data_IF_754861455381
#
_entry.id   IF_754861455381
#
_cell.length_a   1.000
_cell.length_b   1.000
_cell.length_c   1.000
_cell.angle_alpha   90.00
_cell.angle_beta   90.00
_cell.angle_gamma   90.00
#
_symmetry.space_group_name_H-M   'P 1'
#
loop_
_entity.id
_entity.type
_entity.pdbx_description
1 polymer ?
#
# COMPACT_ATOMS: atom_id res chain seq x y z
N UNK A 1 -4.27 -6.29 7.37
CA UNK A 1 -4.44 -4.94 8.08
C UNK A 1 -6.07 -5.00 8.57
N UNK A 2 -5.63 -4.11 9.79
CA UNK A 2 -7.57 -3.63 10.46
C UNK A 2 -7.46 -2.38 9.74
N UNK A 3 -9.04 -2.57 10.04
CA UNK A 3 -9.44 -1.03 9.17
C UNK A 3 -9.14 -0.80 7.61
N UNK A 4 -8.72 -1.75 6.77
CA UNK A 4 -9.06 -2.04 5.45
C UNK A 4 -10.44 -1.97 5.28
N UNK A 5 -10.69 -1.41 3.67
CA UNK A 5 -11.44 -1.37 2.88
C UNK A 5 -11.78 -2.70 2.61
N UNK A 6 -13.28 -3.23 2.27
CA UNK A 6 -13.42 -4.13 1.59
C UNK A 6 -13.41 -4.10 0.23
N UNK A 7 -12.96 -5.49 -0.18
CA UNK A 7 -13.02 -5.51 -1.68
C UNK A 7 -12.36 -6.78 -2.43
N UNK A 8 -12.62 -7.08 -3.56
CA UNK A 8 -11.91 -7.54 -4.17
C UNK A 8 -11.52 -7.45 -5.60
N UNK A 9 -10.29 -7.30 -5.95
CA UNK A 9 -9.83 -6.00 -7.04
C UNK A 9 -8.12 -7.50 -7.73
N UNK A 10 -8.22 -7.18 -9.00
CA UNK A 10 -7.59 -7.94 -9.96
C UNK A 10 -6.63 -6.98 -10.68
N UNK A 11 -5.39 -6.51 -10.93
CA UNK A 11 -5.06 -5.71 -11.49
C UNK A 11 -3.95 -5.47 -12.04
N UNK A 12 -2.71 -5.40 -12.23
CA UNK A 12 -1.45 -5.08 -12.49
C UNK A 12 -0.57 -4.86 -11.25
N UNK A 13 0.14 -5.30 -10.71
CA UNK A 13 1.18 -4.94 -9.05
C UNK A 13 1.99 -3.69 -9.98
N UNK A 14 2.26 -2.59 -9.31
CA UNK A 14 3.26 -1.35 -9.64
C UNK A 14 3.93 -0.69 -8.30
N UNK A 15 5.25 -0.37 -8.58
CA UNK A 15 6.46 0.03 -7.19
C UNK A 15 5.64 1.81 -7.31
N UNK A 16 5.99 2.34 -6.52
CA UNK A 16 6.16 3.73 -6.23
C UNK A 16 7.98 4.13 -6.42
N UNK A 17 7.92 5.34 -6.70
CA UNK A 17 9.20 5.95 -7.12
C UNK A 17 10.03 5.96 -5.65
N UNK A 18 9.46 6.50 -4.59
CA UNK A 18 10.28 6.29 -2.97
C UNK A 18 10.12 4.96 -2.38
N UNK A 19 9.21 4.24 -2.94
CA UNK A 19 8.84 2.91 -2.13
C UNK A 19 8.54 3.14 -0.90
N UNK A 20 8.73 3.66 -0.20
CA UNK A 20 7.89 3.77 0.73
C UNK A 20 6.55 4.88 0.97
N UNK A 21 6.10 5.29 -0.36
CA UNK A 21 4.74 6.37 -0.99
C UNK A 21 4.71 7.36 0.75
N UNK A 22 5.31 7.67 1.26
CA UNK A 22 4.96 8.92 2.12
C UNK A 22 4.77 10.48 1.65
N UNK A 23 5.08 10.58 0.23
CA UNK A 23 4.87 11.40 -0.33
C UNK A 23 3.68 11.76 -1.67
N UNK A 24 2.76 12.36 -1.61
CA UNK A 24 2.31 12.18 -3.21
C UNK A 24 2.61 12.23 -3.84
N UNK A 25 4.07 12.67 -4.43
CA UNK A 25 4.67 13.07 -5.25
C UNK A 25 5.62 11.72 -5.79
N UNK A 26 6.02 10.58 -4.60
CA UNK A 26 6.28 9.64 -4.65
C UNK A 26 5.27 8.35 -5.72
N UNK A 27 4.17 9.26 -6.09
CA UNK A 27 2.86 8.32 -7.29
C UNK A 27 3.41 9.24 -8.30
N UNK A 28 3.73 10.01 -8.69
CA UNK A 28 3.97 11.09 -9.73
C UNK A 28 4.23 9.79 -10.91
N UNK A 29 3.27 9.65 -11.95
CA UNK A 29 3.40 8.57 -13.04
C UNK A 29 2.37 7.54 -12.44
N UNK A 30 2.28 7.16 -11.14
CA UNK A 30 1.29 5.93 -10.95
C UNK A 30 0.68 5.54 -11.46
N UNK A 31 0.67 4.71 -12.62
CA UNK A 31 -0.86 3.98 -13.19
C UNK A 31 -2.58 3.56 -12.73
N UNK A 32 -3.18 4.65 -12.73
CA UNK A 32 -4.47 4.72 -11.82
C UNK A 32 -4.98 3.06 -12.34
N UNK A 33 -5.49 2.53 -11.45
CA UNK A 33 -6.18 1.27 -11.81
C UNK A 33 -5.27 0.15 -11.27
N UNK A 34 -3.96 0.43 -11.05
CA UNK A 34 -3.29 -0.74 -10.48
C UNK A 34 -3.34 -0.59 -9.12
N UNK A 35 -2.70 -1.76 -8.70
CA UNK A 35 -2.53 -1.89 -7.02
C UNK A 35 -1.04 -1.28 -6.79
N UNK A 36 -1.13 -0.95 -5.64
CA UNK A 36 0.14 0.08 -5.23
C UNK A 36 0.85 -1.13 -4.72
N UNK A 37 2.25 -1.55 -4.92
CA UNK A 37 3.18 -2.09 -3.68
C UNK A 37 4.23 -1.21 -3.31
N UNK A 38 4.05 -0.96 -1.96
CA UNK A 38 4.67 -0.06 -0.96
C UNK A 38 5.80 -1.16 -0.12
N UNK A 39 6.57 -0.27 0.38
CA UNK A 39 7.36 -1.06 1.77
C UNK A 39 7.27 -0.44 2.90
N UNK A 40 6.68 -0.78 3.72
CA UNK A 40 6.82 -0.57 4.99
C UNK A 40 7.54 0.63 6.07
N UNK A 41 7.92 1.58 5.85
CA UNK A 41 8.88 2.66 6.66
C UNK A 41 8.06 4.04 6.56
N UNK A 42 9.12 5.08 6.95
CA UNK A 42 9.04 6.25 7.31
C UNK A 42 7.98 6.84 7.77
N UNK A 43 6.56 6.33 7.35
CA UNK A 43 5.49 7.04 7.68
C UNK A 43 4.23 5.87 7.62
N UNK A 44 3.11 5.87 8.72
CA UNK A 44 2.01 5.29 9.21
C UNK A 44 1.56 4.70 7.56
N UNK A 45 0.90 3.14 7.76
CA UNK A 45 0.19 2.75 6.88
C UNK A 45 -1.06 3.38 6.23
N UNK A 46 -1.76 4.02 7.05
CA UNK A 46 -3.05 5.05 6.66
C UNK A 46 -2.35 6.03 5.88
N UNK A 47 -1.40 7.00 6.18
CA UNK A 47 -1.11 7.67 5.07
C UNK A 47 -0.34 7.05 3.75
N UNK A 48 0.60 5.73 3.66
CA UNK A 48 0.95 5.27 2.74
C UNK A 48 -0.88 4.54 1.82
N UNK A 49 -1.53 4.33 2.62
CA UNK A 49 -2.73 3.98 1.76
C UNK A 49 -3.61 5.19 1.05
N UNK A 50 -3.78 6.50 2.16
CA UNK A 50 -4.68 7.56 1.27
C UNK A 50 -3.92 8.29 0.47
N UNK A 51 -2.57 8.09 0.04
CA UNK A 51 -1.43 8.50 -0.76
C UNK A 51 -1.55 7.74 -2.14
N UNK A 52 -1.48 6.30 -1.98
CA UNK A 52 -2.08 5.43 -2.93
C UNK A 52 -3.55 5.60 -3.86
N UNK A 53 -4.61 5.57 -2.83
CA UNK A 53 -5.93 5.86 -3.19
C UNK A 53 -5.70 7.15 -3.76
N UNK A 54 -5.55 8.24 -3.73
CA UNK A 54 -5.29 9.77 -4.25
C UNK A 54 -4.66 9.42 -5.70
N UNK A 55 -3.78 8.57 -5.99
CA UNK A 55 -2.84 8.06 -6.69
C UNK A 55 -4.33 7.35 -8.09
N UNK A 56 -4.79 7.28 -7.60
CA UNK A 56 -6.11 5.82 -8.43
C UNK A 56 -5.69 4.50 -8.14
N UNK A 57 -4.92 4.55 -7.37
CA UNK A 57 -4.26 2.70 -6.87
C UNK A 57 -6.13 2.14 -6.95
N UNK A 58 -6.60 1.08 -6.84
CA UNK A 58 -7.15 0.21 -6.61
C UNK A 58 -7.03 -1.00 -5.74
N UNK A 59 -5.88 -1.02 -5.60
CA UNK A 59 -5.90 -1.66 -4.28
C UNK A 59 -4.20 -1.49 -3.55
N UNK A 60 -3.64 -1.65 -2.39
CA UNK A 60 -2.65 -1.70 -1.75
C UNK A 60 -1.78 -2.77 -1.13
N UNK A 61 -0.81 -2.95 -1.30
CA UNK A 61 -0.06 -3.96 -0.67
C UNK A 61 1.20 -3.41 -0.18
N UNK A 62 1.35 -3.45 1.29
CA UNK A 62 2.47 -3.13 2.17
C UNK A 62 3.54 -4.58 2.33
N UNK A 63 4.46 -4.57 1.84
CA UNK A 63 5.29 -5.66 2.48
C UNK A 63 6.10 -4.87 3.72
N UNK A 64 6.95 -6.07 4.04
CA UNK A 64 7.76 -6.11 5.54
C UNK A 64 8.80 -4.89 4.86
N UNK A 65 9.77 -4.86 5.76
CA UNK A 65 11.13 -4.26 5.50
C UNK A 65 12.03 -4.94 6.24
N UNK A 66 11.75 -5.56 7.43
CA UNK A 66 12.58 -7.17 7.93
C UNK A 66 11.88 -8.21 7.35
N UNK A 67 12.16 -9.14 7.77
CA UNK A 67 12.06 -10.81 8.19
C UNK A 67 10.80 -11.17 8.59
N UNK A 68 9.68 -11.35 8.17
CA UNK A 68 8.59 -12.31 8.99
C UNK A 68 7.54 -11.35 8.51
N UNK A 69 6.28 -12.01 9.60
CA UNK A 69 5.19 -11.57 9.13
C UNK A 69 4.67 -10.21 9.19
N UNK A 70 4.30 -9.32 8.46
CA UNK A 70 3.55 -7.98 8.94
C UNK A 70 2.14 -8.20 9.40
N UNK A 71 1.80 -7.83 10.34
CA UNK A 71 0.56 -7.40 11.27
C UNK A 71 0.77 -5.91 11.61
N UNK A 72 -0.58 -5.64 11.00
CA UNK A 72 -0.66 -3.40 11.07
C UNK A 72 -1.83 -3.13 11.33
N UNK A 73 -2.16 -2.19 11.27
CA UNK A 73 -3.64 -1.12 11.54
C UNK A 73 -3.14 0.17 10.71
N UNK A 74 -4.37 0.50 10.09
CA UNK A 74 -4.53 1.82 9.05
C UNK A 74 -5.68 2.68 10.20
N UNK A 75 -5.63 2.16 11.61
CA UNK A 75 -6.14 3.07 12.11
C UNK A 75 -7.65 3.61 12.23
N UNK A 76 -8.38 3.87 13.34
CA UNK A 76 -10.07 4.10 13.61
C UNK A 76 -9.69 5.45 12.51
N UNK A 77 -9.20 6.19 12.51
CA UNK A 77 -9.49 7.55 11.73
C UNK A 77 -9.34 6.94 10.36
N UNK A 78 -9.17 5.74 9.59
CA UNK A 78 -9.09 5.44 8.15
C UNK A 78 -10.05 5.12 7.52
N UNK A 79 -10.86 5.91 6.50
CA UNK A 79 -12.45 5.50 6.41
C UNK A 79 -12.20 5.29 4.70
N UNK A 80 -11.34 5.17 4.07
CA UNK A 80 -10.73 4.68 2.30
C UNK A 80 -11.57 3.46 2.67
N UNK A 81 -12.61 3.04 1.34
CA UNK A 81 -12.68 1.97 1.02
C UNK A 81 -11.86 1.49 -0.26
N UNK A 82 -10.71 1.63 0.28
CA UNK A 82 -9.81 0.83 -1.16
C UNK A 82 -9.10 -1.08 -0.02
N UNK A 83 -9.03 -1.43 -0.52
CA UNK A 83 -8.72 -2.97 0.25
C UNK A 83 -7.24 -2.86 0.15
N UNK A 84 -6.61 -2.94 1.75
CA UNK A 84 -5.08 -2.86 2.08
C UNK A 84 -4.57 -4.15 2.43
N UNK A 85 -3.71 -5.11 2.16
CA UNK A 85 -2.97 -5.68 2.91
C UNK A 85 -2.02 -5.64 2.99
N UNK A 86 -1.14 -7.11 3.55
CA UNK A 86 0.06 -7.00 4.06
C UNK A 86 0.94 -8.40 3.76
N UNK A 87 2.24 -8.31 3.32
CA UNK A 87 2.81 -9.29 2.65
C UNK A 87 4.69 -9.53 3.63
N UNK A 88 4.88 -10.25 3.61
CA UNK A 88 6.35 -10.66 4.25
C UNK A 88 7.21 -9.70 3.10
N UNK A 89 8.31 -9.39 3.76
CA UNK A 89 9.89 -8.69 2.80
C UNK A 89 10.18 -9.45 1.48
N UNK A 90 10.28 -10.70 1.70
CA UNK A 90 10.73 -12.23 1.05
C UNK A 90 9.29 -11.76 -0.35
N UNK A 91 7.87 -12.05 -0.14
CA UNK A 91 7.37 -11.75 -1.06
C UNK A 91 7.21 -10.74 -1.59
N UNK A 92 7.05 -9.22 -1.09
CA UNK A 92 7.37 -8.14 -1.51
C UNK A 92 8.29 -8.19 -2.49
N UNK A 93 8.99 -8.43 -2.47
CA UNK A 93 10.49 -8.54 -3.32
C UNK A 93 10.47 -9.15 -4.64
N UNK A 94 9.13 -9.97 -4.83
CA UNK A 94 8.97 -10.87 -5.53
C UNK A 94 8.10 -10.41 -6.91
N UNK A 95 7.39 -9.60 -6.16
CA UNK A 95 6.01 -8.38 -7.03
C UNK A 95 6.87 -7.39 -7.68
#
# INVERSE_FOLDING_TARGET
MSYSGSGDVTAAVSTVTAITGCNASDFAGFPAGNIALISRGACTFALKATNAYNAGATGVVIYNNIPGTLNGTLGNAFSLDIPVTSVTMDVGQTL
#
